data_IF_692844812717
#
_entry.id   IF_692844812717
#
_cell.length_a   1.000
_cell.length_b   1.000
_cell.length_c   1.000
_cell.angle_alpha   90.00
_cell.angle_beta   90.00
_cell.angle_gamma   90.00
#
_symmetry.space_group_name_H-M   'P 1'
#
loop_
_entity.id
_entity.type
_entity.pdbx_description
1 polymer ?
#
# COMPACT_ATOMS: atom_id res chain seq x y z
N UNK A 1 -16.64 35.61 -23.33
CA UNK A 1 -15.56 34.56 -23.43
C UNK A 1 -16.88 33.07 -23.58
N UNK A 2 -17.00 33.32 -24.84
CA UNK A 2 -17.97 31.77 -25.30
C UNK A 2 -16.88 30.25 -25.37
N UNK A 3 -17.88 29.46 -24.47
CA UNK A 3 -17.46 28.02 -24.49
C UNK A 3 -17.83 27.71 -26.09
N UNK A 4 -16.71 27.14 -26.40
CA UNK A 4 -16.32 26.12 -27.93
C UNK A 4 -17.43 25.18 -27.34
N UNK A 5 -18.10 24.38 -27.81
CA UNK A 5 -18.97 22.77 -27.93
C UNK A 5 -17.96 21.94 -28.70
N UNK A 6 -17.71 20.82 -27.89
CA UNK A 6 -16.95 19.78 -28.39
C UNK A 6 -18.10 18.77 -29.37
N UNK A 7 -17.45 17.98 -30.44
CA UNK A 7 -18.67 17.31 -31.20
C UNK A 7 -18.61 16.36 -31.50
N UNK A 8 -19.55 15.62 -30.74
CA UNK A 8 -19.81 14.17 -30.59
C UNK A 8 -19.44 13.57 -32.06
N UNK A 9 -18.55 12.79 -32.55
CA UNK A 9 -18.16 12.37 -33.67
C UNK A 9 -19.34 11.10 -33.88
N UNK A 10 -20.48 10.92 -34.43
CA UNK A 10 -20.55 9.62 -35.17
C UNK A 10 -20.29 9.70 -36.60
N UNK A 11 -19.28 8.46 -36.38
CA UNK A 11 -18.91 8.03 -37.58
C UNK A 11 -19.92 6.77 -38.62
N UNK A 12 -20.30 7.54 -39.57
CA UNK A 12 -21.27 6.26 -40.67
C UNK A 12 -20.23 6.09 -41.65
N UNK A 13 -20.09 4.94 -41.91
CA UNK A 13 -19.12 4.19 -42.32
C UNK A 13 -19.81 3.02 -43.88
N UNK A 14 -20.31 3.69 -44.73
CA UNK A 14 -20.97 3.40 -46.56
C UNK A 14 -19.96 2.35 -47.02
N UNK A 15 -19.95 0.84 -47.07
CA UNK A 15 -19.01 0.44 -48.08
C UNK A 15 -20.15 -0.36 -48.86
N UNK A 16 -20.15 -0.45 -49.98
CA UNK A 16 -20.69 -1.61 -51.07
C UNK A 16 -19.62 -1.69 -51.80
N UNK A 17 -19.73 -3.48 -52.07
CA UNK A 17 -18.94 -4.17 -52.85
C UNK A 17 -18.85 -5.24 -52.99
N UNK A 18 -19.48 -6.61 -53.72
CA UNK A 18 -19.85 -7.77 -53.28
C UNK A 18 -18.92 -8.83 -53.65
N UNK A 19 -18.97 -9.17 -52.75
CA UNK A 19 -18.29 -11.42 -53.00
C UNK A 19 -18.71 -11.98 -52.29
N UNK A 20 -19.43 -12.99 -52.58
CA UNK A 20 -20.71 -13.63 -51.99
C UNK A 20 -19.42 -14.96 -51.41
N UNK A 21 -18.93 -14.37 -50.25
CA UNK A 21 -18.68 -15.22 -49.43
C UNK A 21 -20.22 -15.40 -48.43
N UNK A 22 -20.17 -16.54 -47.68
CA UNK A 22 -21.52 -16.90 -46.98
C UNK A 22 -21.30 -15.39 -45.92
N UNK A 23 -22.59 -14.39 -46.00
CA UNK A 23 -22.41 -13.45 -45.32
C UNK A 23 -22.40 -13.69 -43.72
N UNK A 24 -21.53 -13.67 -42.98
CA UNK A 24 -21.41 -13.89 -41.72
C UNK A 24 -21.64 -11.79 -41.82
N UNK A 25 -23.28 -12.15 -41.20
CA UNK A 25 -24.00 -10.78 -40.70
C UNK A 25 -22.61 -10.12 -39.94
N UNK A 26 -22.82 -8.78 -40.65
CA UNK A 26 -21.43 -7.87 -39.89
C UNK A 26 -21.60 -7.96 -38.20
N UNK A 27 -20.63 -7.89 -37.35
CA UNK A 27 -20.57 -7.91 -36.00
C UNK A 27 -21.33 -7.12 -35.48
N UNK A 28 -22.43 -7.19 -34.38
CA UNK A 28 -23.28 -6.40 -33.47
C UNK A 28 -22.57 -5.38 -33.01
N UNK A 29 -22.21 -4.18 -33.65
CA UNK A 29 -22.06 -3.38 -32.42
C UNK A 29 -22.92 -2.96 -31.07
N UNK A 30 -21.94 -3.06 -30.31
CA UNK A 30 -22.68 -2.56 -28.78
C UNK A 30 -21.56 -2.36 -28.00
N UNK A 31 -22.08 -1.46 -26.49
CA UNK A 31 -21.75 -0.56 -25.82
C UNK A 31 -20.51 -1.65 -24.95
N UNK A 32 -18.97 -1.31 -24.60
CA UNK A 32 -18.23 -2.05 -23.49
C UNK A 32 -19.27 -2.75 -22.19
N UNK A 33 -19.72 -1.56 -21.64
CA UNK A 33 -20.32 -2.55 -20.66
C UNK A 33 -22.02 -3.63 -20.92
N UNK A 34 -22.02 -3.35 -22.00
CA UNK A 34 -23.22 -4.42 -22.09
C UNK A 34 -22.25 -5.55 -22.78
N UNK A 35 -21.22 -5.70 -23.06
CA UNK A 35 -20.29 -7.39 -23.39
C UNK A 35 -20.95 -7.99 -22.61
N UNK A 36 -21.07 -8.47 -21.22
CA UNK A 36 -21.16 -9.15 -20.20
C UNK A 36 -22.98 -9.87 -19.96
N UNK A 37 -23.57 -9.05 -20.64
CA UNK A 37 -25.32 -9.45 -21.35
C UNK A 37 -24.80 -10.05 -22.34
N UNK A 38 -23.99 -10.60 -23.30
CA UNK A 38 -23.71 -11.06 -24.48
C UNK A 38 -22.69 -12.36 -24.47
N UNK A 39 -21.73 -12.25 -23.94
CA UNK A 39 -20.52 -13.34 -23.78
C UNK A 39 -20.04 -12.63 -22.19
N UNK A 40 -19.92 -14.24 -21.78
CA UNK A 40 -18.94 -14.38 -20.45
C UNK A 40 -17.69 -14.66 -20.89
N UNK A 41 -16.49 -14.24 -20.25
CA UNK A 41 -14.99 -14.42 -19.99
C UNK A 41 -15.06 -15.88 -19.18
N UNK A 42 -14.04 -17.06 -20.25
CA UNK A 42 -13.95 -18.13 -19.36
C UNK A 42 -13.71 -18.32 -18.36
N UNK A 43 -13.66 -18.88 -17.18
CA UNK A 43 -13.40 -18.73 -15.70
C UNK A 43 -12.07 -19.82 -16.00
N UNK A 44 -11.72 -20.61 -16.59
CA UNK A 44 -10.62 -21.67 -17.00
C UNK A 44 -9.61 -21.21 -18.28
N UNK A 45 -9.35 -19.96 -18.25
CA UNK A 45 -8.50 -19.05 -19.29
C UNK A 45 -7.24 -19.53 -18.38
N UNK A 46 -5.99 -20.22 -19.38
CA UNK A 46 -4.58 -19.93 -19.16
C UNK A 46 -4.16 -19.00 -19.90
N UNK A 47 -3.89 -18.05 -19.28
CA UNK A 47 -3.13 -16.56 -19.71
C UNK A 47 -1.66 -16.85 -20.06
N UNK A 48 -1.16 -17.05 -21.16
CA UNK A 48 -0.16 -17.65 -22.04
C UNK A 48 1.41 -16.65 -20.88
N UNK A 49 2.44 -17.13 -21.05
CA UNK A 49 3.37 -15.82 -20.58
C UNK A 49 3.68 -15.13 -21.40
N UNK A 50 3.94 -13.38 -21.02
CA UNK A 50 4.46 -12.73 -22.48
C UNK A 50 5.72 -13.47 -22.47
N UNK A 51 5.91 -13.38 -23.89
CA UNK A 51 7.38 -14.00 -24.27
C UNK A 51 8.49 -13.02 -23.86
N UNK A 52 9.71 -13.19 -23.30
CA UNK A 52 10.79 -12.51 -22.56
C UNK A 52 11.41 -11.60 -23.87
N UNK A 53 10.88 -11.89 -24.70
CA UNK A 53 11.54 -10.64 -26.21
C UNK A 53 10.75 -9.55 -25.97
N UNK A 54 9.44 -10.00 -26.13
CA UNK A 54 8.23 -8.96 -26.35
C UNK A 54 8.47 -7.71 -24.66
N UNK A 55 8.18 -8.54 -23.94
CA UNK A 55 8.49 -7.95 -22.51
C UNK A 55 9.70 -7.18 -22.07
N UNK A 56 11.45 -7.14 -23.01
CA UNK A 56 11.99 -6.73 -23.04
C UNK A 56 11.90 -5.36 -24.23
N UNK A 57 11.02 -5.43 -25.37
CA UNK A 57 10.79 -4.72 -25.76
C UNK A 57 10.28 -3.36 -25.57
N UNK A 58 9.02 -4.07 -24.82
CA UNK A 58 8.11 -3.06 -24.01
C UNK A 58 8.11 -2.40 -23.03
N UNK A 59 9.25 -2.47 -22.40
CA UNK A 59 10.24 -2.14 -21.04
C UNK A 59 11.03 -0.64 -21.71
N UNK A 60 11.71 -1.34 -23.24
CA UNK A 60 12.84 -0.51 -23.56
C UNK A 60 11.83 1.01 -24.22
N UNK A 61 10.77 0.48 -24.96
CA UNK A 61 9.66 1.53 -25.66
C UNK A 61 9.41 2.10 -23.98
N UNK A 62 8.92 1.91 -23.32
CA UNK A 62 7.97 2.40 -22.41
C UNK A 62 6.72 1.72 -22.44
N UNK A 63 6.18 1.22 -21.13
CA UNK A 63 4.87 0.53 -21.49
C UNK A 63 3.59 1.63 -21.28
N UNK A 64 2.70 1.92 -22.21
CA UNK A 64 1.49 2.32 -21.84
C UNK A 64 0.88 2.09 -20.19
N UNK A 65 0.29 3.05 -19.23
CA UNK A 65 -0.45 2.55 -18.55
C UNK A 65 -1.71 2.14 -18.62
N UNK A 66 -2.41 2.88 -19.95
CA UNK A 66 -3.63 2.87 -20.18
C UNK A 66 -4.12 2.85 -21.80
N UNK A 67 -4.29 1.81 -22.18
CA UNK A 67 -5.18 1.62 -23.47
C UNK A 67 -6.16 1.21 -23.68
N UNK A 68 -7.35 2.34 -24.65
CA UNK A 68 -8.26 2.16 -25.04
C UNK A 68 -8.11 1.01 -26.23
N UNK A 69 -9.41 0.18 -26.39
CA UNK A 69 -9.24 -1.33 -27.62
C UNK A 69 -10.40 -1.28 -28.19
N UNK A 70 -10.81 -1.21 -29.07
CA UNK A 70 -11.76 -1.76 -30.08
C UNK A 70 -11.59 -3.22 -30.70
N UNK A 71 -12.40 -3.78 -30.53
CA UNK A 71 -12.29 -5.63 -30.74
C UNK A 71 -13.91 -6.54 -31.52
N UNK A 72 -13.62 -7.39 -32.05
CA UNK A 72 -14.41 -8.32 -32.48
C UNK A 72 -14.49 -9.79 -31.63
N UNK A 73 -15.54 -10.38 -30.51
CA UNK A 73 -15.85 -11.35 -30.51
C UNK A 73 -16.36 -12.46 -31.11
N UNK A 74 -16.16 -12.99 -32.04
CA UNK A 74 -16.51 -13.54 -32.93
C UNK A 74 -17.27 -15.32 -32.58
N UNK A 75 -18.16 -15.80 -33.44
CA UNK A 75 -19.05 -16.68 -33.02
C UNK A 75 -18.74 -17.87 -31.99
N UNK A 76 -17.12 -18.23 -32.47
CA UNK A 76 -16.47 -19.54 -31.39
C UNK A 76 -16.26 -18.44 -29.90
N UNK A 77 -15.96 -17.00 -29.91
CA UNK A 77 -15.97 -16.61 -28.47
C UNK A 77 -14.52 -16.17 -28.41
N UNK A 78 -14.07 -15.81 -29.43
CA UNK A 78 -12.42 -15.91 -29.65
C UNK A 78 -11.69 -14.42 -29.77
N UNK A 79 -11.34 -13.46 -29.18
CA UNK A 79 -11.09 -11.92 -29.57
C UNK A 79 -10.35 -12.15 -31.23
N UNK A 80 -11.06 -11.41 -31.67
CA UNK A 80 -9.81 -11.00 -33.30
C UNK A 80 -10.37 -9.26 -33.84
N UNK A 81 -10.02 -8.73 -34.12
CA UNK A 81 -9.81 -7.13 -35.01
C UNK A 81 -9.43 -6.47 -34.48
N UNK A 82 -8.60 -6.59 -33.15
CA UNK A 82 -8.21 -5.91 -32.28
C UNK A 82 -7.45 -4.64 -32.93
N UNK A 83 -7.66 -3.27 -32.16
CA UNK A 83 -7.61 -1.94 -32.78
C UNK A 83 -7.32 -1.36 -31.96
N UNK A 84 -5.98 -0.61 -31.59
CA UNK A 84 -5.65 0.44 -30.43
C UNK A 84 -6.24 1.80 -30.92
N UNK A 85 -7.51 2.02 -30.08
CA UNK A 85 -7.93 3.43 -30.32
C UNK A 85 -7.25 4.55 -29.37
N UNK A 86 -6.35 4.45 -28.37
CA UNK A 86 -5.76 5.57 -27.58
C UNK A 86 -4.70 4.47 -26.69
N UNK A 87 -3.70 5.25 -26.42
CA UNK A 87 -2.79 4.33 -25.03
C UNK A 87 -2.39 6.15 -24.47
N UNK A 88 -1.83 6.01 -23.53
CA UNK A 88 -1.49 6.92 -22.44
C UNK A 88 -0.41 6.33 -21.46
N UNK A 89 1.18 6.63 -22.07
CA UNK A 89 1.78 8.01 -23.13
C UNK A 89 1.23 7.27 -24.21
N UNK A 90 1.40 8.16 -24.82
CA UNK A 90 1.28 8.29 -26.33
C UNK A 90 2.67 7.65 -27.14
N UNK A 91 3.30 8.04 -26.50
CA UNK A 91 4.92 7.58 -26.60
C UNK A 91 5.07 6.04 -26.22
N UNK A 92 4.44 5.39 -25.59
CA UNK A 92 4.79 4.47 -24.67
C UNK A 92 4.26 3.07 -25.52
N UNK A 93 4.09 2.03 -25.78
CA UNK A 93 4.11 0.68 -26.40
C UNK A 93 2.55 0.25 -26.14
N UNK A 94 1.50 -0.16 -26.40
CA UNK A 94 0.30 -0.81 -26.12
C UNK A 94 -0.10 -1.85 -26.28
N UNK A 95 1.69 -2.72 -26.73
CA UNK A 95 1.40 -4.23 -27.64
C UNK A 95 1.07 -5.06 -26.28
N UNK A 96 1.51 -4.66 -25.34
CA UNK A 96 1.00 -5.91 -23.88
C UNK A 96 -0.42 -5.53 -23.82
N UNK A 97 -1.69 -4.93 -24.51
CA UNK A 97 -2.66 -4.51 -23.94
C UNK A 97 -3.39 -5.22 -25.10
N UNK A 98 -2.82 -5.40 -26.07
CA UNK A 98 -3.60 -6.14 -27.50
C UNK A 98 -2.95 -7.64 -27.11
N UNK A 99 -1.60 -8.28 -26.69
CA UNK A 99 -1.60 -9.53 -26.47
C UNK A 99 -2.37 -10.00 -25.63
N UNK A 100 -2.56 -9.40 -24.25
CA UNK A 100 -3.05 -9.70 -23.32
C UNK A 100 -4.89 -10.04 -23.50
N UNK A 101 -5.38 -9.18 -24.32
CA UNK A 101 -6.79 -9.30 -24.87
C UNK A 101 -7.15 -10.82 -25.78
N UNK A 102 -6.63 -10.44 -26.58
CA UNK A 102 -6.07 -11.36 -27.68
C UNK A 102 -5.98 -13.15 -27.06
N UNK A 103 -5.66 -13.03 -25.76
CA UNK A 103 -6.24 -14.58 -25.40
C UNK A 103 -6.91 -14.77 -24.74
N UNK A 104 -7.88 -13.35 -24.40
CA UNK A 104 -9.26 -13.57 -24.28
C UNK A 104 -10.72 -14.74 -24.33
N UNK A 105 -11.10 -15.28 -23.92
CA UNK A 105 -11.91 -16.63 -24.36
C UNK A 105 -13.42 -16.61 -23.93
N UNK A 106 -14.46 -16.55 -24.86
CA UNK A 106 -15.66 -15.81 -24.28
C UNK A 106 -16.74 -17.29 -24.59
N UNK A 107 -17.65 -17.39 -23.82
CA UNK A 107 -18.71 -18.43 -23.60
C UNK A 107 -20.15 -17.17 -23.94
N UNK A 108 -20.90 -17.46 -24.68
CA UNK A 108 -22.05 -16.94 -24.87
C UNK A 108 -23.14 -16.78 -23.80
N UNK A 109 -23.69 -15.68 -23.51
CA UNK A 109 -24.76 -15.74 -22.38
C UNK A 109 -26.13 -16.77 -22.96
N UNK A 110 -27.18 -17.21 -22.34
CA UNK A 110 -28.18 -17.26 -22.64
C UNK A 110 -28.82 -16.35 -23.77
N UNK A 111 -28.53 -15.19 -23.47
CA UNK A 111 -29.09 -13.89 -24.79
C UNK A 111 -28.19 -14.37 -25.80
N UNK A 112 -27.38 -14.33 -25.57
CA UNK A 112 -26.72 -15.01 -27.33
C UNK A 112 -26.33 -16.34 -27.58
N UNK A 113 -27.24 -17.14 -27.45
CA UNK A 113 -27.22 -18.35 -27.54
C UNK A 113 -26.97 -18.34 -29.28
N UNK A 114 -27.21 -17.85 -30.04
CA UNK A 114 -26.94 -17.85 -31.37
C UNK A 114 -25.55 -17.83 -31.45
N UNK A 115 -24.58 -17.23 -30.84
CA UNK A 115 -23.56 -16.81 -30.66
C UNK A 115 -23.04 -15.60 -32.15
N UNK A 116 -23.52 -14.49 -32.04
CA UNK A 116 -23.58 -13.39 -32.65
C UNK A 116 -22.73 -13.03 -32.48
N UNK A 117 -21.71 -12.68 -33.51
CA UNK A 117 -20.52 -12.08 -33.38
C UNK A 117 -20.62 -10.58 -32.75
N UNK A 118 -19.52 -10.53 -31.99
CA UNK A 118 -20.21 -8.86 -31.48
C UNK A 118 -18.90 -7.69 -31.33
N UNK A 119 -18.77 -6.53 -31.77
CA UNK A 119 -17.84 -5.59 -31.67
C UNK A 119 -18.54 -4.53 -30.63
N UNK A 120 -16.99 -4.15 -30.19
CA UNK A 120 -17.13 -4.11 -28.88
C UNK A 120 -15.42 -3.03 -28.48
N UNK A 121 -15.92 -2.02 -27.38
CA UNK A 121 -14.79 -1.00 -27.03
C UNK A 121 -14.29 -1.66 -25.19
N UNK A 122 -12.72 -1.33 -25.17
CA UNK A 122 -12.57 -1.76 -23.42
C UNK A 122 -11.23 -0.82 -22.98
N UNK A 123 -11.12 -0.26 -22.11
CA UNK A 123 -9.77 0.02 -21.44
C UNK A 123 -8.93 -0.53 -20.73
N UNK A 124 -7.84 -0.96 -21.41
CA UNK A 124 -6.75 -2.08 -19.99
C UNK A 124 -5.34 -1.05 -19.64
N UNK A 125 -5.86 -1.27 -18.69
CA UNK A 125 -4.38 -0.83 -17.50
C UNK A 125 -3.18 -1.66 -17.12
N UNK A 126 -2.23 -1.00 -17.05
CA UNK A 126 -0.90 -1.98 -16.42
C UNK A 126 -0.64 -1.28 -15.28
N UNK A 127 -1.14 -2.45 -14.24
CA UNK A 127 -1.24 -2.42 -12.42
C UNK A 127 -2.71 -2.18 -12.08
N UNK A 128 -3.02 -1.58 -11.11
CA UNK A 128 -4.13 -1.68 -10.28
C UNK A 128 -5.29 -0.70 -11.15
N UNK A 129 -6.24 -1.10 -12.03
CA UNK A 129 -7.24 -0.66 -12.82
C UNK A 129 -7.16 0.81 -11.76
N UNK A 130 -7.41 2.05 -13.41
CA UNK A 130 -7.49 3.34 -12.53
C UNK A 130 -9.03 2.83 -12.60
N UNK A 131 -9.88 3.03 -11.61
CA UNK A 131 -11.13 2.78 -10.71
C UNK A 131 -11.60 4.58 -11.72
N UNK A 132 -12.65 4.41 -11.97
CA UNK A 132 -13.31 5.78 -12.65
C UNK A 132 -13.21 6.31 -11.52
N UNK A 133 -13.07 7.78 -11.80
CA UNK A 133 -13.48 8.84 -10.04
C UNK A 133 -14.40 8.32 -9.82
N UNK A 134 -14.90 7.66 -8.68
CA UNK A 134 -15.89 7.71 -8.15
C UNK A 134 -16.29 8.97 -7.71
N UNK A 135 -17.75 9.48 -8.59
CA UNK A 135 -18.72 10.34 -8.60
C UNK A 135 -18.91 10.54 -7.26
N UNK A 136 -19.19 9.55 -6.29
CA UNK A 136 -19.39 9.87 -4.70
C UNK A 136 -18.78 10.83 -4.04
N UNK A 137 -18.99 11.94 -3.49
CA UNK A 137 -19.01 12.82 -2.53
C UNK A 137 -18.21 11.85 -1.31
N UNK A 138 -16.97 12.85 -0.96
CA UNK A 138 -16.22 12.05 0.07
C UNK A 138 -17.16 11.58 1.72
N UNK A 139 -17.12 10.82 1.95
CA UNK A 139 -17.83 10.29 3.39
C UNK A 139 -17.26 10.98 4.87
N UNK A 140 -17.96 11.82 5.59
CA UNK A 140 -17.54 12.42 6.62
C UNK A 140 -17.88 11.12 7.73
N UNK A 141 -16.73 10.51 8.39
CA UNK A 141 -16.49 9.92 9.79
C UNK A 141 -15.87 10.43 10.75
N UNK A 142 -16.46 9.89 11.92
CA UNK A 142 -15.54 10.26 13.31
C UNK A 142 -14.48 8.81 13.28
N UNK A 143 -13.26 9.40 13.94
CA UNK A 143 -12.00 8.85 13.95
C UNK A 143 -12.17 7.40 14.50
N UNK A 144 -13.42 6.74 15.28
CA UNK A 144 -13.25 5.63 15.83
C UNK A 144 -14.19 4.93 14.62
N UNK A 145 -14.84 5.41 13.93
CA UNK A 145 -15.54 5.07 12.59
C UNK A 145 -14.12 4.51 11.49
N UNK A 146 -13.36 5.20 11.61
CA UNK A 146 -12.43 5.43 10.40
C UNK A 146 -12.01 4.22 9.91
N UNK A 147 -11.55 2.56 10.96
CA UNK A 147 -11.16 1.66 10.79
C UNK A 147 -12.52 0.41 10.34
N UNK A 148 -13.75 1.01 10.32
CA UNK A 148 -14.59 0.23 9.65
C UNK A 148 -14.46 0.48 7.81
N UNK A 149 -13.60 1.53 7.38
CA UNK A 149 -13.90 2.37 5.98
C UNK A 149 -12.62 2.19 5.55
N UNK A 150 -11.11 2.26 6.05
CA UNK A 150 -9.91 1.96 5.90
C UNK A 150 -9.29 1.61 7.14
N UNK A 151 -8.59 0.41 6.88
CA UNK A 151 -7.33 -0.20 7.79
C UNK A 151 -6.08 0.37 7.48
N UNK A 152 -5.33 1.03 8.33
CA UNK A 152 -4.19 1.50 8.54
C UNK A 152 -3.31 0.85 7.95
N UNK A 153 -2.19 1.05 7.46
CA UNK A 153 -0.48 -0.08 6.98
C UNK A 153 0.06 0.50 8.01
N UNK A 154 0.46 -0.92 9.29
CA UNK A 154 1.53 -0.70 9.64
C UNK A 154 1.08 -0.10 11.44
N UNK A 155 1.79 0.78 12.24
CA UNK A 155 0.89 1.55 13.24
C UNK A 155 1.59 2.79 13.15
N UNK A 156 0.15 3.43 12.52
CA UNK A 156 -0.29 5.13 11.64
C UNK A 156 -0.32 6.12 12.95
N UNK A 157 -0.27 5.92 14.39
CA UNK A 157 -0.57 6.72 15.15
C UNK A 157 0.52 7.12 16.10
N UNK A 158 1.34 6.54 15.92
CA UNK A 158 2.53 7.38 17.17
C UNK A 158 4.05 7.79 16.02
N UNK A 159 4.04 9.16 15.57
CA UNK A 159 4.73 9.55 15.28
C UNK A 159 6.45 9.83 15.55
N UNK A 160 7.17 8.93 15.17
CA UNK A 160 8.84 8.75 16.00
C UNK A 160 9.20 10.12 16.19
N UNK A 161 10.16 10.58 17.26
CA UNK A 161 10.45 11.62 17.73
C UNK A 161 11.33 12.48 16.53
N UNK A 162 11.48 11.82 15.29
CA UNK A 162 11.81 12.56 14.42
C UNK A 162 11.32 13.53 13.60
N UNK A 163 10.47 13.19 14.45
CA UNK A 163 9.11 14.74 13.57
C UNK A 163 8.87 15.92 14.22
N UNK A 164 9.65 16.14 15.54
CA UNK A 164 9.58 17.32 16.41
C UNK A 164 10.39 18.37 15.83
N UNK A 165 10.02 19.52 15.79
CA UNK A 165 10.50 20.61 15.55
C UNK A 165 11.24 21.29 16.75
N UNK A 166 11.33 23.07 16.87
CA UNK A 166 12.02 23.13 18.27
C UNK A 166 11.01 23.89 18.97
N UNK A 167 9.79 23.50 18.69
CA UNK A 167 8.47 23.90 19.62
C UNK A 167 7.62 22.60 19.14
N UNK A 168 7.76 21.47 18.85
CA UNK A 168 6.33 20.88 18.25
C UNK A 168 5.29 20.47 19.40
N UNK A 169 3.77 20.75 18.62
CA UNK A 169 2.74 20.81 18.96
C UNK A 169 2.78 18.82 19.63
N UNK A 170 2.18 19.05 21.08
CA UNK A 170 2.09 17.74 22.01
C UNK A 170 1.10 16.33 20.88
N UNK A 171 0.15 17.45 20.87
CA UNK A 171 -1.13 16.50 20.89
C UNK A 171 -1.73 17.68 18.95
N UNK A 172 -2.30 17.00 18.11
CA UNK A 172 -2.65 17.77 16.99
C UNK A 172 -3.89 17.41 16.69
N UNK A 173 -4.88 17.82 16.27
CA UNK A 173 -6.39 17.34 15.34
C UNK A 173 -5.95 17.50 13.92
N UNK A 174 -5.85 16.51 12.92
CA UNK A 174 -5.35 16.81 11.74
C UNK A 174 -6.98 16.74 11.06
N UNK A 175 -7.60 17.39 9.81
CA UNK A 175 -8.47 16.94 9.13
C UNK A 175 -7.96 16.29 7.71
N UNK A 176 -8.48 15.35 7.04
CA UNK A 176 -8.01 14.89 5.82
C UNK A 176 -8.43 13.93 5.13
N UNK A 177 -8.35 13.88 4.05
CA UNK A 177 -9.29 13.17 3.32
C UNK A 177 -8.26 12.10 2.94
N UNK A 178 -9.04 10.96 3.11
CA UNK A 178 -8.53 9.23 2.40
C UNK A 178 -8.83 9.09 0.97
N UNK A 179 -7.97 9.42 0.18
CA UNK A 179 -9.15 8.98 -1.37
C UNK A 179 -8.77 8.00 -1.68
N UNK A 180 -9.38 6.86 -2.49
CA UNK A 180 -9.73 5.83 -3.32
C UNK A 180 -8.55 4.66 -3.34
N UNK A 181 -7.36 5.23 -3.20
CA UNK A 181 -5.97 4.48 -3.30
C UNK A 181 -5.56 4.49 -2.14
N UNK A 182 -6.36 4.90 -0.65
CA UNK A 182 -6.30 4.82 0.62
C UNK A 182 -4.97 5.62 0.67
N UNK A 183 -4.65 6.82 0.35
CA UNK A 183 -3.87 7.64 0.70
C UNK A 183 -4.32 8.79 1.02
N UNK A 184 -3.47 9.76 1.85
CA UNK A 184 -4.46 10.79 2.74
C UNK A 184 -3.85 11.83 1.60
N UNK A 185 -4.98 13.09 1.85
CA UNK A 185 -4.80 14.38 0.70
C UNK A 185 -5.60 15.09 1.77
N UNK A 186 -5.68 16.51 1.00
CA UNK A 186 -5.97 17.69 1.91
C UNK A 186 -5.78 17.51 3.42
N UNK A 187 -4.56 17.44 3.55
CA UNK A 187 -4.02 17.67 5.09
C UNK A 187 -3.75 18.74 5.62
N UNK A 188 -5.18 18.91 6.73
CA UNK A 188 -4.85 20.18 7.61
C UNK A 188 -4.64 20.46 8.80
N UNK A 189 -3.93 20.91 9.68
CA UNK A 189 -4.09 20.86 11.19
C UNK A 189 -4.89 21.78 11.77
N UNK A 190 -6.33 21.76 12.66
CA UNK A 190 -7.36 21.99 12.90
C UNK A 190 -7.09 22.39 14.61
N UNK A 191 -6.42 21.53 14.93
CA UNK A 191 -5.94 22.28 16.27
C UNK A 191 -4.86 21.85 16.75
N UNK A 192 -4.18 22.19 17.64
CA UNK A 192 -2.76 22.06 18.66
C UNK A 192 -2.70 22.35 19.92
N UNK A 193 -2.10 21.58 20.64
CA UNK A 193 -1.85 21.59 21.80
C UNK A 193 -0.33 21.85 22.55
N UNK A 194 0.38 22.63 23.26
CA UNK A 194 -0.44 23.69 23.70
C UNK A 194 -0.45 24.47 22.40
N UNK A 195 -1.30 25.54 22.57
CA UNK A 195 -1.76 26.64 21.59
C UNK A 195 -0.91 27.24 21.00
N UNK A 196 -0.56 27.82 20.09
CA UNK A 196 0.47 28.16 19.09
C UNK A 196 2.20 27.38 18.81
N UNK A 197 1.95 26.02 19.54
CA UNK A 197 3.26 25.34 19.22
C UNK A 197 3.20 24.67 17.70
N UNK A 198 4.07 24.00 17.02
CA UNK A 198 4.03 23.73 15.53
C UNK A 198 3.30 22.36 15.43
N UNK A 199 2.30 22.35 14.48
CA UNK A 199 1.80 21.01 14.37
C UNK A 199 1.93 20.61 12.99
N UNK A 200 3.52 21.32 12.23
CA UNK A 200 3.67 21.09 10.78
C UNK A 200 3.89 19.40 10.53
N UNK A 201 4.55 18.57 12.01
CA UNK A 201 5.02 17.14 12.12
C UNK A 201 3.52 16.72 11.66
N UNK A 202 2.64 16.81 11.81
CA UNK A 202 1.28 16.06 11.87
C UNK A 202 1.02 16.04 10.50
N UNK A 203 1.35 16.86 9.83
CA UNK A 203 1.27 16.89 7.69
C UNK A 203 1.59 16.17 7.07
N UNK A 204 3.70 16.17 7.69
CA UNK A 204 4.76 15.08 6.94
C UNK A 204 4.11 14.35 7.58
N UNK A 205 4.02 13.76 8.66
CA UNK A 205 3.76 11.99 9.68
C UNK A 205 2.71 11.77 8.55
N UNK A 206 1.28 12.22 8.83
CA UNK A 206 0.21 11.57 8.13
C UNK A 206 0.64 11.31 6.63
N UNK A 207 1.18 12.94 5.77
CA UNK A 207 1.27 12.36 4.14
C UNK A 207 2.33 11.59 3.73
N UNK A 208 3.60 11.09 4.64
CA UNK A 208 4.81 10.54 4.16
C UNK A 208 4.56 9.24 4.66
N UNK A 209 4.35 9.03 5.75
CA UNK A 209 4.32 7.68 6.31
C UNK A 209 2.84 6.64 6.87
N UNK A 210 1.57 7.77 6.43
CA UNK A 210 0.53 6.43 6.55
C UNK A 210 0.14 6.46 5.28
N UNK A 211 0.16 4.91 5.10
CA UNK A 211 -1.47 4.30 4.16
C UNK A 211 -2.52 3.51 4.54
N UNK A 212 -3.68 3.38 3.68
CA UNK A 212 -4.70 2.50 4.06
C UNK A 212 -5.07 1.69 3.08
N UNK A 213 -5.51 0.54 3.40
CA UNK A 213 -5.74 -0.52 3.07
C UNK A 213 -7.35 -0.56 3.13
N UNK A 214 -8.64 -0.88 1.89
CA UNK A 214 -10.05 -1.03 2.24
C UNK A 214 -10.35 -1.66 3.40
N UNK A 215 -11.50 -1.29 4.15
CA UNK A 215 -11.77 -2.03 5.42
C UNK A 215 -12.65 -3.54 4.08
N UNK A 216 -13.54 -4.21 4.88
CA UNK A 216 -14.42 -5.22 4.21
C UNK A 216 -15.52 -4.64 3.79
N UNK A 217 -16.03 -3.70 4.88
CA UNK A 217 -16.85 -2.64 4.38
C UNK A 217 -16.87 -1.63 3.36
N UNK A 218 -15.61 -1.27 2.69
CA UNK A 218 -15.44 -0.58 1.37
C UNK A 218 -14.69 -0.79 0.63
N UNK A 219 -15.24 -2.02 0.08
CA UNK A 219 -14.58 -2.32 -1.00
C UNK A 219 -14.36 -1.78 -2.21
N UNK A 220 -15.81 -0.96 -2.42
CA UNK A 220 -16.05 0.02 -3.47
C UNK A 220 -14.87 1.65 -3.29
N UNK A 221 -13.94 1.20 -2.11
CA UNK A 221 -12.55 2.42 -2.43
C UNK A 221 -13.70 3.99 -2.22
N UNK A 222 -14.48 3.81 -1.32
CA UNK A 222 -15.39 5.24 -1.05
C UNK A 222 -14.03 6.33 -0.20
N UNK A 223 -14.27 7.22 -0.33
CA UNK A 223 -12.99 8.72 0.05
C UNK A 223 -13.45 8.93 1.27
N UNK A 224 -13.23 9.04 2.51
CA UNK A 224 -13.51 9.26 3.68
C UNK A 224 -12.70 10.73 3.90
N UNK A 225 -13.70 11.41 4.66
CA UNK A 225 -13.21 12.96 5.43
C UNK A 225 -13.13 12.45 6.87
N UNK A 226 -11.86 12.55 7.58
CA UNK A 226 -11.72 12.23 9.13
C UNK A 226 -11.19 13.34 9.74
N UNK A 227 -11.58 13.62 10.81
CA UNK A 227 -10.88 14.69 12.07
C UNK A 227 -10.07 13.41 12.81
N UNK A 228 -8.63 13.09 13.15
CA UNK A 228 -8.12 12.18 13.65
C UNK A 228 -7.08 12.82 14.55
N UNK A 229 -7.40 12.79 15.62
CA UNK A 229 -6.45 13.19 16.66
C UNK A 229 -4.60 12.08 16.93
N UNK A 230 -4.07 12.91 16.89
CA UNK A 230 -2.39 12.49 16.58
C UNK A 230 -1.99 13.13 17.94
N UNK A 231 -0.88 12.40 18.78
CA UNK A 231 -0.12 12.56 19.76
C UNK A 231 1.12 12.55 19.15
N UNK A 232 2.13 13.63 18.90
CA UNK A 232 3.62 13.62 19.41
C UNK A 232 3.59 12.66 20.20
N UNK A 233 4.09 11.54 19.85
CA UNK A 233 5.09 10.74 21.03
C UNK A 233 6.63 11.94 21.39
N UNK A 234 6.31 12.82 22.24
CA UNK A 234 7.34 13.64 22.49
C UNK A 234 8.05 12.97 22.92
N UNK A 235 9.54 13.76 22.69
CA UNK A 235 10.58 13.46 23.43
C UNK A 235 10.67 13.98 24.89
N UNK A 236 9.64 13.81 25.80
CA UNK A 236 9.64 14.51 26.76
C UNK A 236 10.18 13.38 27.59
N UNK A 237 11.23 13.55 27.76
CA UNK A 237 12.23 12.73 28.28
C UNK A 237 12.17 11.36 27.67
N UNK A 238 12.01 10.75 26.24
CA UNK A 238 12.06 9.62 26.12
C UNK A 238 13.22 8.73 27.23
N UNK A 239 12.18 7.91 28.42
CA UNK A 239 12.67 7.36 29.28
C UNK A 239 14.13 6.68 29.13
N UNK A 240 15.09 7.52 30.07
CA UNK A 240 16.58 6.74 30.24
C UNK A 240 17.08 5.83 31.16
N UNK A 241 17.24 4.91 30.53
CA UNK A 241 18.45 4.33 32.07
C UNK A 241 19.12 5.20 32.70
N UNK A 242 19.04 4.65 33.72
CA UNK A 242 19.65 5.58 35.29
C UNK A 242 20.69 4.62 35.89
N UNK A 243 22.23 4.78 34.79
CA UNK A 243 23.03 3.83 34.98
C UNK A 243 23.66 4.29 36.37
N UNK A 244 23.81 5.36 37.07
CA UNK A 244 24.27 5.78 38.65
C UNK A 244 24.38 4.75 39.55
N UNK A 245 23.30 4.43 39.60
CA UNK A 245 23.00 2.67 40.73
C UNK A 245 22.55 1.72 40.36
N UNK A 246 22.58 0.34 40.79
CA UNK A 246 21.63 -0.93 40.33
C UNK A 246 20.48 -0.60 40.70
N UNK A 247 20.15 0.42 41.91
CA UNK A 247 18.86 0.34 42.45
C UNK A 247 18.03 1.44 40.95
N UNK A 248 18.97 2.12 40.90
CA UNK A 248 18.16 3.35 39.69
C UNK A 248 18.38 3.05 38.20
N UNK A 249 18.85 1.69 38.11
CA UNK A 249 19.09 1.04 36.77
C UNK A 249 17.69 0.21 36.58
N UNK A 250 17.58 -0.68 37.51
CA UNK A 250 16.22 -1.38 37.89
C UNK A 250 14.88 -0.42 37.80
N UNK A 251 14.52 0.68 38.80
CA UNK A 251 13.95 1.31 38.76
C UNK A 251 13.35 2.13 37.12
N UNK A 252 14.71 2.81 36.71
CA UNK A 252 14.50 3.72 34.88
C UNK A 252 13.50 2.56 34.12
N UNK A 253 14.72 1.37 34.04
CA UNK A 253 14.37 0.10 33.73
C UNK A 253 12.97 -0.28 33.59
N UNK A 254 11.93 -0.50 35.03
CA UNK A 254 10.61 -0.68 35.01
C UNK A 254 9.67 0.21 34.71
N UNK A 255 10.16 1.48 34.84
CA UNK A 255 9.62 2.59 34.67
C UNK A 255 9.20 2.34 33.00
N UNK A 256 10.61 2.17 32.01
CA UNK A 256 10.49 1.98 30.82
C UNK A 256 9.58 0.79 30.19
N UNK A 257 9.78 -0.39 30.75
CA UNK A 257 8.52 -1.38 30.74
C UNK A 257 7.28 -1.54 30.62
N UNK A 258 7.37 -0.27 31.81
CA UNK A 258 5.84 -0.28 32.15
C UNK A 258 4.98 0.79 31.37
N UNK A 259 5.61 1.78 30.38
CA UNK A 259 4.98 2.89 29.58
C UNK A 259 5.14 1.94 28.12
N UNK A 260 5.67 0.89 27.74
CA UNK A 260 5.70 -0.12 26.33
C UNK A 260 4.60 -1.09 26.36
N UNK A 261 3.94 -1.20 25.40
CA UNK A 261 3.29 -2.21 24.77
C UNK A 261 3.82 -3.87 25.13
N UNK A 262 2.82 -4.64 25.69
CA UNK A 262 3.28 -6.03 25.72
C UNK A 262 4.25 -6.42 24.52
N UNK A 263 4.08 -6.41 23.25
CA UNK A 263 5.11 -6.82 22.03
C UNK A 263 6.29 -6.29 22.38
N UNK A 264 6.49 -4.78 22.77
CA UNK A 264 7.83 -4.63 22.84
C UNK A 264 8.45 -4.56 24.34
N UNK A 265 7.86 -4.64 25.24
CA UNK A 265 8.42 -4.96 26.46
C UNK A 265 9.47 -5.91 26.31
N UNK A 266 8.57 -7.24 25.52
CA UNK A 266 9.10 -8.37 25.62
C UNK A 266 10.42 -8.20 24.38
N UNK A 267 10.38 -7.70 23.18
CA UNK A 267 11.66 -7.08 22.43
C UNK A 267 12.88 -6.33 23.32
N UNK A 268 12.55 -5.23 24.39
CA UNK A 268 13.40 -4.74 24.71
C UNK A 268 13.61 -5.68 26.00
N UNK A 269 13.23 -6.98 26.61
CA UNK A 269 13.83 -7.61 27.23
C UNK A 269 15.00 -8.98 26.63
N UNK A 270 14.05 -8.85 25.69
CA UNK A 270 15.69 -9.96 24.62
C UNK A 270 16.86 -8.94 24.13
N UNK A 271 16.24 -7.62 23.87
CA UNK A 271 17.71 -6.64 23.89
C UNK A 271 18.78 -6.39 24.75
N UNK A 272 18.12 -6.57 25.99
CA UNK A 272 19.01 -6.52 27.15
C UNK A 272 20.07 -7.99 27.23
N UNK A 273 19.29 -9.07 26.96
CA UNK A 273 20.13 -10.39 27.30
C UNK A 273 21.44 -9.95 26.17
N UNK A 274 20.34 -9.63 25.18
CA UNK A 274 21.17 -9.78 23.76
C UNK A 274 22.24 -8.78 24.48
N UNK A 275 22.17 -7.71 24.61
CA UNK A 275 23.59 -7.44 25.00
C UNK A 275 24.40 -7.56 26.15
N UNK A 276 23.63 -8.16 27.04
CA UNK A 276 24.64 -9.17 28.15
C UNK A 276 25.46 -10.29 28.02
N UNK A 277 24.96 -10.83 26.64
CA UNK A 277 25.54 -12.13 26.19
C UNK A 277 26.13 -11.93 24.95
N UNK A 278 26.67 -10.14 24.81
CA UNK A 278 27.57 -10.02 24.08
C UNK A 278 28.99 -10.24 24.31
N UNK A 279 30.34 -10.79 23.10
CA UNK A 279 31.04 -11.45 23.56
C UNK A 279 31.31 -12.88 24.49
N UNK A 280 30.19 -13.47 24.58
CA UNK A 280 29.75 -15.19 25.08
C UNK A 280 30.07 -16.04 23.99
N UNK A 281 31.28 -16.88 24.12
CA UNK A 281 31.62 -17.75 23.51
C UNK A 281 30.53 -18.84 23.43
N UNK A 282 30.17 -19.15 24.68
CA UNK A 282 29.12 -20.56 25.18
C UNK A 282 28.34 -20.18 26.51
N UNK A 283 28.14 -21.45 26.29
CA UNK A 283 26.66 -21.12 27.60
C UNK A 283 27.57 -22.02 28.96
N UNK A 284 28.63 -22.35 29.02
CA UNK A 284 29.17 -22.49 30.10
C UNK A 284 30.02 -21.21 30.55
N UNK A 285 30.44 -19.91 29.52
CA UNK A 285 30.94 -18.65 29.98
C UNK A 285 29.40 -18.37 30.58
N UNK A 286 28.24 -18.15 30.19
CA UNK A 286 27.18 -17.57 30.27
C UNK A 286 27.13 -18.29 31.86
N UNK A 287 27.14 -19.42 32.33
CA UNK A 287 26.65 -19.81 33.65
C UNK A 287 27.49 -19.94 34.48
N UNK A 288 29.02 -19.30 33.78
CA UNK A 288 30.10 -19.02 35.08
C UNK A 288 29.98 -17.41 35.37
N UNK A 289 29.25 -17.05 34.43
CA UNK A 289 29.53 -15.37 34.79
C UNK A 289 27.45 -15.20 35.18
N UNK A 290 27.31 -15.79 35.11
CA UNK A 290 26.00 -15.78 35.49
C UNK A 290 24.94 -16.96 36.49
N UNK A 291 25.89 -17.15 38.06
CA UNK A 291 25.84 -18.42 38.35
C UNK A 291 24.25 -18.48 39.08
N UNK A 292 23.19 -18.81 38.49
CA UNK A 292 22.16 -19.19 39.20
C UNK A 292 20.89 -18.02 38.57
N UNK A 293 21.20 -17.69 37.11
CA UNK A 293 19.84 -16.90 37.16
C UNK A 293 20.27 -16.22 34.95
N UNK A 294 19.61 -15.20 34.81
CA UNK A 294 19.20 -14.52 33.58
C UNK A 294 20.08 -12.80 33.49
N UNK A 295 20.96 -13.20 33.34
CA UNK A 295 21.39 -11.28 32.98
C UNK A 295 20.07 -10.58 32.98
N UNK A 296 20.80 -9.57 33.77
CA UNK A 296 19.59 -7.98 34.30
C UNK A 296 20.17 -6.96 33.08
N UNK A 297 19.29 -5.58 33.51
CA UNK A 297 19.52 -4.57 33.08
C UNK A 297 20.64 -3.74 33.98
N UNK A 298 20.71 -4.69 35.14
CA UNK A 298 22.27 -4.06 36.09
C UNK A 298 23.77 -4.76 35.76
N UNK A 299 23.57 -5.75 35.05
CA UNK A 299 24.37 -6.77 34.67
C UNK A 299 25.39 -5.78 32.98
N UNK A 300 24.38 -4.70 32.27
CA UNK A 300 24.85 -3.85 31.27
C UNK A 300 25.02 -2.52 31.39
N UNK A 301 24.59 -1.76 32.85
CA UNK A 301 24.10 -1.04 33.56
C UNK A 301 24.90 0.52 33.04
N UNK A 302 26.29 -0.28 33.17
CA UNK A 302 27.05 1.12 32.54
C UNK A 302 27.60 1.62 30.57
N UNK A 303 26.98 0.01 30.42
CA UNK A 303 26.82 0.05 28.94
C UNK A 303 25.60 0.98 28.09
N UNK A 304 24.38 0.80 28.80
CA UNK A 304 23.22 1.37 28.50
C UNK A 304 22.96 2.50 29.73
N UNK A 305 23.99 3.50 30.18
CA UNK A 305 23.45 5.00 31.12
C UNK A 305 22.95 5.68 29.81
N UNK A 306 21.71 6.52 30.28
CA UNK A 306 21.45 7.13 29.14
C UNK A 306 20.86 6.89 28.50
N UNK A 307 21.05 5.80 27.25
CA UNK A 307 19.88 5.05 26.76
C UNK A 307 18.68 5.26 26.99
N UNK A 308 17.93 5.30 25.58
CA UNK A 308 16.53 5.12 25.49
C UNK A 308 15.80 3.81 25.25
N UNK A 309 14.74 3.27 24.97
CA UNK A 309 14.67 2.15 24.83
C UNK A 309 14.78 1.86 23.34
N UNK A 310 14.63 2.75 22.34
CA UNK A 310 14.99 2.41 20.91
C UNK A 310 16.49 2.51 21.02
N UNK A 311 17.65 3.71 21.66
CA UNK A 311 18.74 3.27 21.91
C UNK A 311 19.39 1.34 22.12
N UNK A 312 18.47 1.17 22.85
CA UNK A 312 18.87 -0.07 23.43
C UNK A 312 18.76 -1.22 22.58
N UNK A 313 17.79 -1.16 21.96
CA UNK A 313 17.37 -2.11 20.80
C UNK A 313 18.30 -1.52 19.61
N UNK A 314 18.92 -0.69 19.19
CA UNK A 314 19.92 -0.39 18.41
C UNK A 314 21.60 -1.24 18.66
N UNK A 315 21.78 -0.72 20.10
CA UNK A 315 22.66 -1.28 20.68
C UNK A 315 22.68 -3.12 20.56
N UNK A 316 21.93 -3.77 21.01
CA UNK A 316 21.75 -5.05 20.50
C UNK A 316 21.39 -5.85 19.09
N UNK A 317 20.88 -4.76 18.23
CA UNK A 317 21.01 -4.73 16.73
C UNK A 317 22.51 -4.94 16.24
N UNK A 318 23.18 -3.90 17.07
CA UNK A 318 24.81 -3.77 16.53
C UNK A 318 25.64 -5.20 16.88
N UNK A 319 25.05 -5.59 18.08
CA UNK A 319 25.87 -6.74 18.77
C UNK A 319 25.21 -8.02 17.92
N UNK A 320 24.14 -8.37 17.43
CA UNK A 320 24.24 -9.57 16.85
C UNK A 320 24.52 -9.34 15.12
N UNK A 321 24.59 -8.32 14.79
CA UNK A 321 25.57 -8.52 13.41
C UNK A 321 27.34 -8.39 13.71
N UNK A 322 27.81 -8.46 14.73
CA UNK A 322 29.36 -8.94 15.38
C UNK A 322 29.20 -10.86 14.80
N UNK A 323 30.14 -10.96 14.22
CA UNK A 323 30.87 -11.75 13.19
C UNK A 323 31.07 -13.17 15.04
N UNK A 324 30.34 -14.26 15.10
CA UNK A 324 30.18 -15.25 16.11
C UNK A 324 29.43 -14.52 17.14
N UNK A 325 28.98 -14.07 17.28
CA UNK A 325 27.64 -13.44 17.92
C UNK A 325 26.79 -14.55 18.37
N UNK A 326 26.49 -15.20 19.61
CA UNK A 326 25.26 -15.86 19.35
C UNK A 326 24.04 -15.28 18.91
N UNK A 327 23.20 -15.42 18.43
CA UNK A 327 21.96 -14.73 17.71
C UNK A 327 20.51 -15.42 18.39
N UNK A 328 20.39 -14.45 19.11
CA UNK A 328 18.45 -14.75 19.85
C UNK A 328 17.96 -14.16 18.67
N UNK A 329 16.75 -15.40 17.92
CA UNK A 329 16.54 -15.07 16.82
C UNK A 329 15.08 -13.42 17.10
N UNK A 330 15.71 -11.99 16.89
CA UNK A 330 14.74 -11.80 16.88
C UNK A 330 14.95 -10.89 15.43
N UNK A 331 14.07 -12.39 14.51
CA UNK A 331 13.73 -11.80 13.22
C UNK A 331 12.42 -11.17 13.16
N UNK A 332 12.78 -9.87 12.30
CA UNK A 332 11.73 -8.63 12.23
C UNK A 332 11.54 -9.47 10.63
N UNK A 333 9.97 -10.59 10.80
CA UNK A 333 9.69 -10.78 9.81
C UNK A 333 8.20 -10.76 10.27
N UNK A 334 8.06 -9.47 10.00
CA UNK A 334 6.25 -8.98 9.49
C UNK A 334 6.44 -7.95 8.37
#
# INVERSE_FOLDING_TARGET
>A
MDRIPVPTLVVALALAGMSAAATAADPRTIDGNDTSLYWKVAQDQVVREIPAEDARRWTRDGIAREVALAYTIDRDGKVRDVEVLRHDPESASADWAVYMLEQYRYHPTDANAARTAVRTATTMTMGPPPVAASTQAPLRVEYEQLTQWWRPVGSPFEPGPAYGGSNPAQSVVVELTIDRDGVPRDVSVVDATPAGADGAWAHRFVSDDTRYLPAATNLERRPVIVRMPLTLALVGTALRIDGSSDAAARESFARMMDALPDPERLRLQLAVMQIALAGMGSVADMNRRYPGGLPTIVDIRDRVDGMTHAGILAAAAAEAARDGAPRLGISDRH
#
